data_IF_342978046352
#
_entry.id   IF_342978046352
#
_cell.length_a   1.000
_cell.length_b   1.000
_cell.length_c   1.000
_cell.angle_alpha   90.00
_cell.angle_beta   90.00
_cell.angle_gamma   90.00
#
_symmetry.space_group_name_H-M   'P 1'
#
loop_
_entity.id
_entity.type
_entity.pdbx_description
1 polymer ?
#
# COMPACT_ATOMS: atom_id res chain seq x y z
N UNK A 1 22.78 -34.03 2.68
CA UNK A 1 21.87 -33.09 1.91
C UNK A 1 20.85 -32.87 2.54
N UNK A 2 20.78 -32.36 3.61
CA UNK A 2 19.31 -32.05 4.13
C UNK A 2 19.42 -31.16 5.08
N UNK A 3 19.52 -29.83 4.58
CA UNK A 3 19.00 -28.57 5.02
C UNK A 3 18.48 -27.31 4.76
N UNK A 4 18.93 -27.55 3.69
CA UNK A 4 18.85 -25.89 2.17
C UNK A 4 17.71 -26.09 1.66
N UNK A 5 16.60 -27.63 1.65
CA UNK A 5 14.97 -27.42 1.27
C UNK A 5 13.96 -27.18 1.55
N UNK A 6 14.44 -26.55 3.04
CA UNK A 6 13.30 -26.08 4.32
C UNK A 6 13.50 -24.95 4.44
N UNK A 7 14.11 -24.18 3.80
CA UNK A 7 14.12 -23.00 3.67
C UNK A 7 13.86 -21.96 2.98
N UNK A 8 13.97 -22.30 1.58
CA UNK A 8 13.48 -22.20 0.24
C UNK A 8 11.65 -22.12 0.29
N UNK A 9 11.18 -23.09 1.28
CA UNK A 9 10.05 -23.32 0.85
C UNK A 9 9.01 -22.41 2.01
N UNK A 10 9.29 -21.30 2.74
CA UNK A 10 9.14 -20.48 3.95
C UNK A 10 9.42 -18.82 3.39
N UNK A 11 9.98 -19.14 2.08
CA UNK A 11 9.64 -17.34 1.19
C UNK A 11 8.77 -17.27 0.54
N UNK A 12 7.99 -18.35 -0.36
CA UNK A 12 6.68 -18.27 -0.53
C UNK A 12 5.35 -18.24 0.20
N UNK A 13 5.23 -18.15 1.22
CA UNK A 13 4.47 -17.76 2.54
C UNK A 13 4.20 -16.41 2.69
N UNK A 14 2.65 -15.99 1.97
CA UNK A 14 2.46 -14.16 2.10
C UNK A 14 1.70 -14.05 3.68
N UNK A 15 2.33 -13.57 4.45
CA UNK A 15 1.71 -13.50 6.01
C UNK A 15 0.63 -12.31 5.57
N UNK A 16 -0.97 -12.68 5.57
CA UNK A 16 -1.62 -11.64 5.49
C UNK A 16 -2.52 -11.25 7.29
N UNK A 17 -2.40 -9.95 6.64
CA UNK A 17 -3.09 -9.31 8.26
C UNK A 17 -5.01 -9.80 7.98
N UNK A 18 -5.16 -10.46 9.21
CA UNK A 18 -6.69 -10.39 8.88
C UNK A 18 -7.33 -9.72 8.75
N UNK A 19 -7.05 -8.18 9.16
CA UNK A 19 -8.10 -7.36 8.46
C UNK A 19 -7.63 -6.89 6.77
N UNK A 20 -7.06 -6.82 6.44
CA UNK A 20 -6.52 -6.87 4.89
C UNK A 20 -7.80 -8.18 4.22
N UNK A 21 -7.63 -9.40 5.28
CA UNK A 21 -8.37 -10.72 4.56
C UNK A 21 -10.09 -9.54 4.36
N UNK A 22 -10.46 -8.99 5.90
CA UNK A 22 -12.11 -8.68 5.56
C UNK A 22 -12.27 -8.08 4.53
N UNK A 23 -11.06 -6.83 4.45
CA UNK A 23 -11.17 -5.55 4.25
C UNK A 23 -11.51 -5.90 2.48
N UNK A 24 -10.18 -7.02 2.03
CA UNK A 24 -10.57 -7.02 0.49
C UNK A 24 -11.50 -8.36 0.37
N UNK A 25 -11.85 -8.77 1.36
CA UNK A 25 -13.29 -9.39 0.60
C UNK A 25 -14.96 -8.77 0.74
N UNK A 26 -14.68 -7.23 0.49
CA UNK A 26 -15.75 -6.21 0.27
C UNK A 26 -15.78 -6.71 -1.06
N UNK A 27 -17.68 -7.28 -1.56
CA UNK A 27 -17.69 -7.07 -2.56
C UNK A 27 -18.60 -5.57 -3.06
N UNK A 28 -18.76 -5.66 -4.38
CA UNK A 28 -19.18 -4.38 -5.01
C UNK A 28 -20.07 -3.61 -4.71
N UNK A 29 -21.50 -4.88 -4.23
CA UNK A 29 -22.37 -4.08 -3.27
C UNK A 29 -22.32 -3.82 -1.70
N UNK A 30 -21.27 -3.82 -1.36
CA UNK A 30 -21.06 -3.38 0.07
C UNK A 30 -21.08 -4.70 0.81
N UNK A 31 -21.19 -5.90 0.68
CA UNK A 31 -21.10 -7.06 1.29
C UNK A 31 -20.01 -8.25 1.50
N UNK A 32 -19.90 -8.75 2.53
CA UNK A 32 -18.92 -10.03 2.35
C UNK A 32 -20.05 -11.11 2.69
N UNK A 33 -19.72 -12.32 2.44
CA UNK A 33 -20.61 -13.61 2.50
C UNK A 33 -19.21 -13.94 3.77
N UNK A 34 -20.01 -14.15 4.97
CA UNK A 34 -18.86 -14.74 6.08
C UNK A 34 -18.88 -16.37 5.33
N UNK A 35 -19.44 -17.32 4.90
CA UNK A 35 -18.79 -18.40 4.69
C UNK A 35 -17.90 -18.75 3.39
N UNK A 36 -17.21 -17.71 2.67
CA UNK A 36 -16.38 -17.55 1.87
C UNK A 36 -15.27 -16.88 2.42
N UNK A 37 -15.50 -15.88 3.12
CA UNK A 37 -14.79 -15.10 4.30
C UNK A 37 -13.77 -15.96 5.21
N UNK A 38 -14.27 -16.95 5.61
CA UNK A 38 -14.30 -18.15 6.56
C UNK A 38 -13.17 -19.13 5.60
N UNK A 39 -13.45 -19.69 4.17
CA UNK A 39 -13.26 -20.26 3.24
C UNK A 39 -11.99 -19.71 2.95
N UNK A 40 -11.59 -18.84 2.32
CA UNK A 40 -10.47 -17.72 2.12
C UNK A 40 -9.41 -17.76 3.68
N UNK A 41 -10.11 -17.45 4.58
CA UNK A 41 -9.01 -17.84 5.97
C UNK A 41 -8.45 -18.90 6.19
N UNK A 42 -9.02 -19.94 5.67
CA UNK A 42 -8.62 -21.16 6.05
C UNK A 42 -7.50 -20.97 5.37
N UNK A 43 -7.65 -20.96 3.85
CA UNK A 43 -6.53 -21.26 2.66
C UNK A 43 -5.02 -20.00 3.16
N UNK A 44 -5.34 -19.22 4.05
CA UNK A 44 -4.70 -18.54 4.61
C UNK A 44 -3.96 -18.92 5.74
N UNK A 45 -4.57 -20.32 6.17
CA UNK A 45 -3.60 -20.47 7.68
C UNK A 45 -4.15 -20.11 8.77
N UNK A 46 -5.44 -19.11 8.79
CA UNK A 46 -6.19 -18.27 9.39
C UNK A 46 -6.94 -19.33 10.29
N UNK A 47 -7.15 -19.23 11.46
CA UNK A 47 -8.26 -19.15 12.48
C UNK A 47 -9.48 -18.65 12.76
N UNK A 48 -10.07 -19.99 12.71
CA UNK A 48 -11.81 -19.57 12.64
C UNK A 48 -11.93 -17.79 13.86
N UNK A 49 -11.55 -18.37 15.37
CA UNK A 49 -11.15 -17.68 16.06
C UNK A 49 -10.40 -16.11 15.75
N UNK A 50 -9.30 -15.89 14.93
CA UNK A 50 -8.61 -14.93 14.99
C UNK A 50 -9.53 -13.65 13.66
N UNK A 51 -10.62 -14.63 12.77
CA UNK A 51 -11.31 -14.10 11.92
C UNK A 51 -12.24 -13.48 12.84
N UNK A 52 -13.33 -14.05 13.85
CA UNK A 52 -14.17 -13.73 14.84
C UNK A 52 -13.71 -12.27 15.32
N UNK A 53 -12.60 -12.09 16.32
CA UNK A 53 -11.99 -10.88 16.21
C UNK A 53 -11.58 -9.89 15.89
N UNK A 54 -11.26 -9.97 14.94
CA UNK A 54 -11.23 -9.17 14.15
C UNK A 54 -12.03 -8.29 13.45
N UNK A 55 -13.86 -9.20 12.91
CA UNK A 55 -15.06 -8.90 12.39
C UNK A 55 -15.21 -8.16 13.69
N UNK A 56 -15.75 -8.74 15.51
CA UNK A 56 -15.46 -7.72 16.14
C UNK A 56 -15.17 -6.87 16.40
N UNK A 57 -13.60 -6.14 16.43
CA UNK A 57 -13.30 -4.83 16.23
C UNK A 57 -13.79 -4.17 15.16
N UNK A 58 -13.76 -4.48 13.82
CA UNK A 58 -14.43 -3.91 13.14
C UNK A 58 -15.86 -3.23 13.13
N UNK A 59 -16.84 -4.07 13.77
CA UNK A 59 -18.15 -3.81 14.28
C UNK A 59 -17.91 -2.57 14.99
N UNK A 60 -16.93 -2.78 16.09
CA UNK A 60 -16.94 -2.23 17.29
C UNK A 60 -16.19 -0.59 16.65
N UNK A 61 -15.50 -0.50 16.06
CA UNK A 61 -14.73 0.63 14.97
C UNK A 61 -15.92 1.17 13.86
N UNK A 62 -17.22 0.76 14.25
CA UNK A 62 -17.98 1.09 12.85
C UNK A 62 -18.12 1.22 11.65
N UNK A 63 -17.58 0.19 11.29
CA UNK A 63 -17.04 -0.09 10.28
C UNK A 63 -17.46 -1.67 9.14
N UNK A 64 -18.49 -2.28 10.10
CA UNK A 64 -18.80 -3.51 9.64
C UNK A 64 -20.33 -3.59 10.56
N UNK A 65 -21.17 -3.87 10.01
CA UNK A 65 -22.29 -4.47 10.09
C UNK A 65 -22.72 -5.71 10.22
N UNK A 66 -22.72 -6.28 10.87
CA UNK A 66 -22.92 -7.77 11.31
C UNK A 66 -24.23 -8.06 11.39
N UNK A 67 -25.37 -8.58 10.72
CA UNK A 67 -26.23 -9.72 10.48
C UNK A 67 -26.23 -11.27 10.97
N UNK A 68 -26.68 -11.91 12.06
CA UNK A 68 -26.77 -12.97 11.91
C UNK A 68 -25.41 -13.79 12.75
N UNK A 69 -25.21 -14.83 12.49
CA UNK A 69 -23.69 -15.19 13.85
C UNK A 69 -22.79 -16.27 12.36
N UNK A 70 -21.54 -16.21 12.73
CA UNK A 70 -20.62 -17.42 12.52
C UNK A 70 -20.68 -17.57 10.89
N UNK A 71 -20.26 -18.53 9.97
CA UNK A 71 -20.13 -18.68 8.58
C UNK A 71 -21.66 -18.30 7.78
N UNK A 72 -22.94 -17.98 8.50
CA UNK A 72 -24.20 -18.06 7.97
C UNK A 72 -24.12 -16.24 7.58
N UNK A 73 -23.57 -15.30 8.53
CA UNK A 73 -23.57 -14.12 8.98
C UNK A 73 -23.04 -13.59 7.59
N UNK A 74 -23.88 -11.84 7.21
CA UNK A 74 -24.15 -11.48 6.13
C UNK A 74 -23.16 -10.30 6.92
N UNK A 75 -22.40 -10.00 6.20
CA UNK A 75 -21.48 -8.57 6.72
C UNK A 75 -21.79 -7.87 5.68
N UNK A 76 -21.75 -6.18 6.15
CA UNK A 76 -21.78 -4.98 5.22
C UNK A 76 -21.07 -3.92 6.10
N UNK A 77 -20.19 -3.62 4.53
CA UNK A 77 -19.35 -2.29 5.19
C UNK A 77 -19.75 -1.00 5.54
N UNK A 78 -19.27 -0.53 6.27
CA UNK A 78 -20.07 0.87 7.14
C UNK A 78 -18.93 1.80 7.03
N UNK A 79 -18.96 2.91 7.51
CA UNK A 79 -18.33 4.46 7.77
C UNK A 79 -17.11 4.33 6.92
N UNK A 80 -15.99 4.40 7.22
CA UNK A 80 -14.56 4.41 6.32
C UNK A 80 -14.28 3.59 5.68
N UNK A 81 -14.78 2.35 5.96
CA UNK A 81 -14.51 0.93 5.30
C UNK A 81 -15.73 0.69 4.07
N UNK A 82 -16.77 1.53 4.00
CA UNK A 82 -17.33 1.47 2.64
C UNK A 82 -16.52 2.86 1.81
N UNK A 83 -15.83 3.73 2.35
CA UNK A 83 -14.71 4.45 1.34
C UNK A 83 -13.37 3.60 0.99
N UNK A 84 -13.14 3.38 2.11
CA UNK A 84 -11.82 2.95 2.24
C UNK A 84 -10.61 1.94 2.06
N UNK A 85 -11.43 1.09 0.86
CA UNK A 85 -10.69 -0.40 0.25
C UNK A 85 -9.80 0.07 -1.23
N UNK A 86 -9.95 1.34 -1.31
CA UNK A 86 -9.04 1.70 -1.95
C UNK A 86 -7.65 2.31 -1.53
N UNK A 87 -6.58 1.79 -2.23
CA UNK A 87 -5.29 2.84 -2.07
C UNK A 87 -5.71 3.81 -2.63
N UNK A 88 -5.24 4.86 -1.62
CA UNK A 88 -4.88 6.44 -2.45
C UNK A 88 -4.75 6.57 -4.02
N UNK A 89 -5.62 6.56 -4.77
CA UNK A 89 -5.71 6.66 -6.01
C UNK A 89 -5.06 7.50 -7.04
N UNK A 90 -4.99 8.46 -6.06
CA UNK A 90 -3.80 9.90 -6.60
C UNK A 90 -2.39 9.12 -6.59
N UNK A 91 -2.32 8.88 -4.92
CA UNK A 91 -0.75 8.01 -4.78
C UNK A 91 -0.48 7.23 -5.98
N UNK A 92 -1.64 5.79 -6.29
CA UNK A 92 -1.01 5.00 -6.86
C UNK A 92 -0.71 5.25 -8.71
N UNK A 93 -1.70 6.66 -8.96
CA UNK A 93 -1.51 7.10 -10.09
C UNK A 93 -0.06 7.76 -10.05
N UNK A 94 0.64 8.64 -9.33
CA UNK A 94 1.42 8.94 -9.35
C UNK A 94 2.59 8.15 -9.15
N UNK A 95 2.77 7.51 -8.23
CA UNK A 95 3.81 5.59 -8.58
C UNK A 95 3.85 5.62 -9.69
N UNK A 96 2.71 5.20 -10.32
CA UNK A 96 2.81 4.73 -11.65
C UNK A 96 3.64 5.50 -12.83
N UNK A 97 3.29 7.30 -13.33
CA UNK A 97 3.70 7.87 -13.60
C UNK A 97 5.38 7.99 -13.30
N UNK A 98 5.68 8.27 -12.45
CA UNK A 98 6.80 7.75 -11.56
C UNK A 98 7.95 6.63 -12.74
N UNK A 99 6.90 5.35 -12.24
CA UNK A 99 7.55 3.90 -13.26
C UNK A 99 7.96 4.03 -15.11
N UNK A 100 6.95 5.82 -15.27
CA UNK A 100 7.06 5.40 -16.67
C UNK A 100 7.83 6.41 -16.84
N UNK A 101 8.34 7.05 -16.12
CA UNK A 101 9.39 8.62 -16.17
C UNK A 101 8.46 10.05 -16.55
N UNK A 102 7.25 9.63 -16.45
CA UNK A 102 6.31 11.00 -16.42
C UNK A 102 5.97 11.91 -15.76
N UNK A 103 6.62 11.71 -14.75
CA UNK A 103 6.66 12.55 -13.28
C UNK A 103 8.57 12.58 -13.11
N UNK A 104 9.14 13.30 -13.42
CA UNK A 104 10.47 13.74 -13.37
C UNK A 104 10.92 14.44 -12.39
N UNK A 105 11.93 14.05 -11.44
CA UNK A 105 12.39 15.05 -10.54
C UNK A 105 12.68 16.65 -11.30
N UNK A 106 12.24 17.43 -10.46
CA UNK A 106 12.30 18.91 -10.83
C UNK A 106 13.64 19.35 -10.60
N UNK A 107 14.21 18.94 -9.64
CA UNK A 107 15.70 19.48 -8.50
C UNK A 107 15.04 20.16 -7.43
N UNK A 108 14.17 19.82 -7.11
CA UNK A 108 13.28 20.62 -6.22
C UNK A 108 13.16 19.79 -4.62
N UNK A 109 13.89 20.14 -3.99
CA UNK A 109 13.62 19.21 -2.20
C UNK A 109 12.37 20.39 -1.46
N UNK A 110 11.56 20.02 -1.40
CA UNK A 110 10.53 20.47 -0.50
C UNK A 110 10.51 19.89 1.09
N UNK A 111 10.54 21.36 1.56
CA UNK A 111 11.05 21.36 3.14
C UNK A 111 9.56 21.78 3.93
N UNK A 112 9.62 21.04 5.34
CA UNK A 112 8.25 21.59 6.07
C UNK A 112 9.48 21.48 7.61
N UNK A 113 9.22 22.79 8.35
CA UNK A 113 9.72 23.28 9.48
C UNK A 113 8.63 23.14 10.59
N UNK A 114 8.66 22.80 11.74
CA UNK A 114 7.56 23.08 12.53
C UNK A 114 8.28 23.07 13.99
N UNK A 115 7.41 24.48 14.68
CA UNK A 115 7.67 24.94 16.37
C UNK A 115 6.93 24.29 17.11
N UNK A 116 6.15 23.21 17.25
CA UNK A 116 4.81 23.20 18.21
C UNK A 116 5.00 22.89 19.73
N UNK A 117 4.30 23.62 20.44
CA UNK A 117 4.94 24.11 21.81
C UNK A 117 4.47 22.98 22.47
N UNK A 118 5.63 22.17 23.50
CA UNK A 118 5.69 21.06 24.46
C UNK A 118 4.32 20.78 25.11
N UNK A 119 3.62 21.83 25.52
CA UNK A 119 2.46 21.48 25.88
C UNK A 119 1.38 20.89 24.94
N UNK A 120 1.39 21.05 23.69
CA UNK A 120 1.02 20.08 22.53
C UNK A 120 1.31 18.83 21.88
N UNK A 121 2.35 18.37 22.56
CA UNK A 121 3.31 17.13 22.52
C UNK A 121 2.60 16.10 21.59
N UNK A 122 1.34 15.35 22.22
CA UNK A 122 0.27 14.19 21.42
C UNK A 122 0.07 15.01 19.87
N UNK A 123 -0.19 16.59 19.47
CA UNK A 123 -0.04 16.66 18.14
C UNK A 123 0.72 16.89 17.76
N UNK A 124 2.06 17.50 18.49
CA UNK A 124 3.53 17.26 17.65
C UNK A 124 3.79 15.70 17.13
N UNK A 125 3.52 14.59 17.95
CA UNK A 125 3.86 13.83 17.82
C UNK A 125 2.75 13.19 16.79
N UNK A 126 1.80 13.07 16.57
CA UNK A 126 0.87 12.87 15.04
C UNK A 126 1.64 14.01 14.18
N UNK A 127 2.17 14.84 14.48
CA UNK A 127 2.26 15.73 12.86
C UNK A 127 3.57 15.08 12.28
N UNK A 128 4.15 14.70 13.23
CA UNK A 128 5.69 13.79 12.73
C UNK A 128 5.41 12.59 11.76
N UNK A 129 4.24 11.69 12.97
CA UNK A 129 3.69 10.49 11.82
C UNK A 129 3.34 11.24 10.65
N UNK A 130 2.15 11.70 10.66
CA UNK A 130 1.86 12.75 9.57
C UNK A 130 2.64 12.68 8.51
N UNK A 131 3.88 13.00 8.57
CA UNK A 131 4.99 13.34 7.35
C UNK A 131 5.56 12.75 7.01
N UNK A 132 5.93 12.00 8.24
CA UNK A 132 6.87 10.57 7.56
C UNK A 132 6.02 9.57 6.84
N UNK A 133 4.66 9.76 7.18
CA UNK A 133 3.65 8.55 6.87
C UNK A 133 3.46 9.64 4.72
N UNK A 134 3.30 10.87 4.99
CA UNK A 134 3.75 11.30 3.50
C UNK A 134 5.14 11.27 3.12
N UNK A 135 5.75 10.64 3.36
CA UNK A 135 7.36 10.12 2.76
C UNK A 135 8.61 11.46 3.10
N UNK A 136 8.07 11.99 4.45
CA UNK A 136 9.02 12.72 4.68
C UNK A 136 10.04 12.07 5.50
N UNK A 137 10.94 12.66 4.90
CA UNK A 137 12.42 12.50 5.79
C UNK A 137 13.27 13.40 6.95
N UNK A 138 13.79 12.94 7.70
CA UNK A 138 13.68 14.06 8.95
C UNK A 138 15.46 14.51 8.83
N UNK A 139 15.52 15.90 8.83
CA UNK A 139 16.46 16.35 9.08
C UNK A 139 17.05 16.69 10.01
N UNK A 140 15.92 17.45 11.08
CA UNK A 140 16.57 17.80 12.61
C UNK A 140 15.43 17.83 13.05
N UNK A 141 15.40 17.77 14.30
CA UNK A 141 13.88 18.35 15.05
C UNK A 141 13.22 19.13 14.58
N UNK A 142 12.28 19.14 13.98
CA UNK A 142 11.19 20.08 13.87
C UNK A 142 11.30 20.11 12.21
N UNK A 143 12.38 19.62 11.53
CA UNK A 143 12.93 19.55 10.15
C UNK A 143 12.92 18.67 9.14
N UNK A 144 12.13 18.27 8.35
CA UNK A 144 11.62 17.21 7.33
C UNK A 144 11.55 17.59 5.75
N UNK A 145 12.14 16.76 4.68
CA UNK A 145 12.48 17.10 3.29
C UNK A 145 12.02 15.62 2.72
N UNK A 146 11.42 16.04 1.05
CA UNK A 146 11.06 15.38 0.80
C UNK A 146 11.09 15.35 -0.86
N UNK A 147 11.35 14.45 -1.80
CA UNK A 147 11.68 14.98 -3.42
C UNK A 147 10.48 15.26 -3.82
N UNK A 148 9.12 14.78 -3.47
CA UNK A 148 7.80 15.19 -4.07
C UNK A 148 7.48 16.90 -3.21
N UNK A 149 6.48 17.13 -4.06
CA UNK A 149 5.41 18.10 -3.71
C UNK A 149 4.74 17.64 -2.80
N UNK A 150 4.27 18.24 -2.15
CA UNK A 150 3.61 17.39 -0.57
C UNK A 150 3.38 18.65 0.46
N UNK A 151 3.10 19.91 -0.18
CA UNK A 151 2.69 20.82 0.60
C UNK A 151 1.41 21.13 0.94
N UNK A 152 0.20 20.78 0.34
CA UNK A 152 -0.99 20.91 0.34
C UNK A 152 -1.32 19.67 0.87
N UNK A 153 -0.63 18.24 1.09
CA UNK A 153 -0.78 17.70 2.01
C UNK A 153 -0.39 17.53 3.75
N UNK A 154 0.83 18.03 3.57
CA UNK A 154 1.04 18.97 5.12
C UNK A 154 0.39 19.51 5.59
N UNK A 155 -0.24 20.73 4.78
CA UNK A 155 -1.35 21.52 5.57
C UNK A 155 -2.26 20.95 6.01
N UNK A 156 -2.79 20.02 4.80
CA UNK A 156 -4.03 19.44 4.98
C UNK A 156 -4.16 18.60 6.34
N UNK A 157 -3.09 17.83 6.69
CA UNK A 157 -2.66 17.11 8.20
C UNK A 157 -2.41 18.22 9.00
N UNK A 158 -1.71 19.25 8.55
CA UNK A 158 -1.58 20.14 10.37
C UNK A 158 -2.71 21.07 10.47
N UNK A 159 -3.68 21.18 9.64
CA UNK A 159 -5.15 21.52 10.07
C UNK A 159 -5.99 20.60 10.01
N UNK A 160 -6.23 19.15 10.15
CA UNK A 160 -7.04 18.78 10.88
C UNK A 160 -6.44 18.16 12.49
N UNK A 161 -5.10 18.40 12.42
CA UNK A 161 -4.16 18.17 13.64
C UNK A 161 -4.48 19.59 14.80
N UNK A 162 -4.84 20.55 14.30
CA UNK A 162 -4.95 21.81 14.75
C UNK A 162 -3.51 22.75 15.19
N UNK A 163 -2.42 22.05 14.41
CA UNK A 163 -1.28 23.18 14.25
C UNK A 163 -0.91 23.59 13.29
N UNK A 164 -1.55 24.12 12.29
CA UNK A 164 -1.33 24.57 11.11
C UNK A 164 -0.03 26.35 11.31
N UNK A 165 -0.55 26.45 12.16
CA UNK A 165 0.13 28.08 12.55
C UNK A 165 1.56 27.62 13.02
N UNK A 166 1.54 26.81 13.25
CA UNK A 166 2.92 26.22 13.56
C UNK A 166 4.18 25.52 12.56
N UNK A 167 3.38 25.52 11.54
CA UNK A 167 4.47 25.14 10.42
C UNK A 167 4.90 26.06 9.09
N UNK A 168 5.95 25.67 8.82
CA UNK A 168 6.25 26.58 7.77
C UNK A 168 7.57 25.63 6.84
N UNK A 169 6.31 26.12 5.18
CA UNK A 169 6.64 25.35 4.26
C UNK A 169 7.99 25.90 3.42
N UNK A 170 9.05 25.77 2.74
CA UNK A 170 9.52 26.19 1.94
C UNK A 170 10.29 25.04 0.56
N UNK A 171 11.03 25.57 -0.22
CA UNK A 171 11.78 24.50 -1.49
C UNK A 171 13.26 25.24 -1.14
N UNK A 172 13.88 24.08 -1.77
CA UNK A 172 15.58 24.19 -2.24
C UNK A 172 16.09 23.91 -3.33
N UNK A 173 16.42 24.24 -4.01
CA UNK A 173 17.20 23.50 -5.27
C UNK A 173 19.23 23.02 -4.78
N UNK A 174 19.02 23.46 -3.51
CA UNK A 174 20.69 23.39 -3.08
C UNK A 174 20.42 23.18 -1.65
N UNK A 175 20.14 21.72 -1.32
CA UNK A 175 19.73 20.71 -0.40
C UNK A 175 21.35 19.98 -0.05
N UNK A 176 22.15 20.13 1.30
CA UNK A 176 23.53 19.63 1.86
C UNK A 176 23.45 19.14 3.17
N UNK A 177 23.62 17.96 3.68
CA UNK A 177 23.70 17.40 4.55
C UNK A 177 25.29 16.74 5.01
N UNK A 178 25.80 17.58 5.84
CA UNK A 178 26.94 17.12 6.63
C UNK A 178 28.19 17.24 5.37
N UNK A 179 27.90 18.08 4.77
CA UNK A 179 29.08 18.44 2.96
C UNK A 179 28.48 17.47 2.01
N UNK A 180 27.89 16.39 2.00
CA UNK A 180 26.99 15.81 0.68
C UNK A 180 25.62 16.38 -0.09
N UNK A 181 26.33 16.52 -1.32
CA UNK A 181 25.01 17.68 -2.29
C UNK A 181 24.84 16.77 -2.97
N UNK A 182 25.32 15.38 -3.45
CA UNK A 182 24.81 14.63 -4.39
C UNK A 182 23.57 13.91 -4.14
N UNK A 183 22.43 14.36 -4.76
CA UNK A 183 21.04 13.80 -4.43
C UNK A 183 20.79 12.66 -4.73
N UNK A 184 21.32 11.59 -4.79
CA UNK A 184 21.18 10.00 -4.95
C UNK A 184 22.01 9.73 -3.81
N UNK A 185 23.26 10.58 -3.35
CA UNK A 185 23.42 10.19 -1.92
C UNK A 185 23.01 10.43 -0.93
N UNK A 186 22.12 11.53 -1.13
CA UNK A 186 21.34 12.17 0.01
C UNK A 186 20.30 11.74 0.19
N UNK A 187 19.52 10.91 -0.82
CA UNK A 187 18.31 9.96 -0.98
C UNK A 187 18.93 8.89 -0.35
N UNK A 188 19.78 7.93 -0.51
CA UNK A 188 20.47 7.03 0.38
C UNK A 188 20.49 7.17 1.68
N UNK A 189 21.33 8.41 2.33
CA UNK A 189 21.26 8.68 3.39
C UNK A 189 20.08 8.99 4.05
N UNK A 190 18.95 9.33 3.71
CA UNK A 190 17.46 10.31 4.40
C UNK A 190 16.73 8.99 4.37
N UNK A 191 16.33 8.42 3.67
CA UNK A 191 15.42 6.94 3.35
C UNK A 191 16.25 5.74 3.77
N UNK A 192 15.55 4.75 3.96
CA UNK A 192 15.80 3.26 4.30
C UNK A 192 15.68 2.24 2.42
N UNK A 193 16.69 2.78 1.11
CA UNK A 193 16.07 2.76 0.12
C UNK A 193 16.43 0.84 0.42
N UNK A 194 17.14 0.33 0.59
CA UNK A 194 17.47 -1.15 0.94
C UNK A 194 16.57 -1.29 1.06
N UNK A 195 16.21 -1.02 2.26
CA UNK A 195 14.39 -1.91 3.04
C UNK A 195 13.08 -2.16 2.18
N UNK A 196 13.37 -0.77 1.54
CA UNK A 196 12.21 -1.02 0.68
C UNK A 196 12.40 -1.19 -1.14
N UNK A 197 13.76 -1.39 -1.14
CA UNK A 197 14.09 -2.52 -2.32
C UNK A 197 14.03 -3.89 -2.08
N UNK A 198 14.36 -3.97 -0.92
CA UNK A 198 13.47 -5.29 -0.40
C UNK A 198 12.31 -5.93 -0.44
N UNK A 199 11.13 -4.70 -0.45
CA UNK A 199 10.35 -5.27 0.52
C UNK A 199 9.38 -5.15 -1.68
N UNK A 200 10.04 -4.61 -2.23
CA UNK A 200 9.81 -4.68 -3.62
C UNK A 200 10.09 -6.14 -4.53
N UNK A 201 11.12 -6.27 -3.83
CA UNK A 201 11.61 -7.87 -4.53
C UNK A 201 10.63 -8.67 -4.29
N UNK A 202 10.37 -8.45 -2.79
CA UNK A 202 9.34 -9.75 -2.48
C UNK A 202 7.96 -9.88 -2.83
N UNK A 203 7.15 -8.43 -3.46
CA UNK A 203 6.01 -8.23 -3.67
C UNK A 203 6.40 -9.12 -5.95
N UNK A 204 7.36 -8.90 -6.44
CA UNK A 204 8.18 -9.40 -7.75
C UNK A 204 8.11 -10.58 -7.63
N UNK A 205 8.54 -11.26 -6.58
CA UNK A 205 8.29 -12.66 -6.73
C UNK A 205 7.20 -13.73 -6.10
N UNK A 206 6.72 -12.98 -5.18
CA UNK A 206 4.99 -13.12 -5.35
C UNK A 206 4.21 -13.04 -6.08
N UNK A 207 4.09 -11.75 -6.72
CA UNK A 207 3.55 -11.31 -8.20
C UNK A 207 4.01 -12.40 -9.33
N UNK A 208 5.13 -12.77 -9.45
CA UNK A 208 5.77 -13.17 -10.09
C UNK A 208 5.21 -15.11 -10.37
N UNK A 209 5.25 -15.36 -9.19
CA UNK A 209 4.57 -16.63 -8.59
C UNK A 209 2.92 -16.84 -9.11
N UNK A 210 2.44 -15.77 -8.67
CA UNK A 210 0.79 -15.98 -8.54
C UNK A 210 0.43 -15.52 -10.43
N UNK A 211 1.47 -14.70 -11.08
CA UNK A 211 1.23 -14.43 -12.31
C UNK A 211 1.18 -16.01 -13.03
N UNK A 212 1.88 -16.25 -12.64
CA UNK A 212 1.84 -17.75 -13.75
C UNK A 212 1.33 -19.29 -13.07
N UNK A 213 0.82 -18.65 -12.22
CA UNK A 213 -0.23 -19.71 -11.23
C UNK A 213 -2.21 -19.17 -11.87
N UNK A 214 -1.92 -17.80 -12.26
CA UNK A 214 -3.59 -17.19 -12.87
C UNK A 214 -3.38 -17.93 -14.43
N UNK A 215 -2.29 -17.54 -15.24
CA UNK A 215 -2.15 -18.00 -16.55
C UNK A 215 -1.81 -19.32 -17.14
N UNK A 216 -2.46 -20.25 -15.91
CA UNK A 216 -1.57 -21.89 -16.00
C UNK A 216 -3.27 -22.02 -16.78
N UNK A 217 -2.82 -23.45 -17.29
CA UNK A 217 -4.17 -23.84 -18.34
C UNK A 217 -5.30 -24.49 -18.19
N UNK A 218 -5.35 -24.37 -16.57
CA UNK A 218 -6.72 -24.99 -15.68
C UNK A 218 -7.52 -23.65 -15.29
N UNK A 219 -8.97 -23.35 -15.17
CA UNK A 219 -9.20 -22.34 -14.38
C UNK A 219 -9.39 -22.68 -12.84
N UNK A 220 -9.33 -21.91 -12.11
CA UNK A 220 -8.70 -21.89 -10.51
C UNK A 220 -9.88 -21.80 -10.29
N UNK A 221 -10.33 -22.73 -8.71
CA UNK A 221 -11.51 -22.33 -7.59
C UNK A 221 -11.26 -21.03 -7.44
N UNK A 222 -12.30 -20.41 -7.02
CA UNK A 222 -12.87 -19.08 -7.02
C UNK A 222 -12.12 -18.77 -5.29
N UNK A 223 -11.85 -19.77 -4.54
CA UNK A 223 -11.49 -20.06 -3.02
C UNK A 223 -10.01 -19.45 -3.32
N UNK A 224 -9.05 -20.31 -4.39
CA UNK A 224 -8.07 -20.17 -5.01
C UNK A 224 -7.74 -18.48 -5.65
N UNK A 225 -8.74 -18.10 -6.26
CA UNK A 225 -8.31 -16.51 -7.10
C UNK A 225 -8.63 -15.73 -5.68
N UNK A 226 -9.75 -15.77 -4.76
CA UNK A 226 -9.52 -14.81 -4.09
C UNK A 226 -8.45 -14.73 -2.93
N UNK A 227 -8.13 -16.24 -2.88
CA UNK A 227 -6.85 -16.00 -2.32
C UNK A 227 -5.20 -14.87 -2.81
N UNK A 228 -4.92 -15.36 -3.62
CA UNK A 228 -4.47 -14.95 -4.65
C UNK A 228 -4.37 -13.40 -4.58
N UNK A 229 -5.64 -12.90 -4.81
CA UNK A 229 -5.90 -11.41 -4.76
C UNK A 229 -5.67 -10.92 -3.62
N UNK A 230 -5.78 -11.11 -2.52
CA UNK A 230 -5.60 -10.99 -0.82
C UNK A 230 -3.99 -11.17 -0.55
N UNK A 231 -3.67 -11.91 -1.28
CA UNK A 231 -2.15 -12.46 -1.11
C UNK A 231 -1.13 -11.47 -1.57
N UNK A 232 -1.51 -10.95 -2.56
CA UNK A 232 -1.39 -9.67 -3.74
C UNK A 232 -1.64 -7.89 -3.11
N UNK A 233 -2.93 -8.14 -2.61
CA UNK A 233 -3.34 -6.66 -1.94
C UNK A 233 -2.05 -7.03 -0.44
N UNK A 234 -2.19 -7.50 0.18
CA UNK A 234 -1.07 -7.77 1.58
C UNK A 234 0.35 -7.52 1.53
N UNK A 235 0.98 -8.21 0.68
CA UNK A 235 2.13 -7.56 -0.25
C UNK A 235 2.32 -6.50 -0.48
N UNK A 236 1.63 -6.18 -1.47
CA UNK A 236 1.10 -4.35 -1.98
C UNK A 236 1.40 -3.43 -1.22
N UNK A 237 0.54 -3.68 -0.36
CA UNK A 237 0.71 -2.73 1.12
C UNK A 237 2.10 -2.70 2.04
N UNK A 238 2.07 -4.14 1.76
CA UNK A 238 3.55 -3.95 2.91
C UNK A 238 4.86 -3.29 1.52
N UNK A 239 4.87 -3.32 0.62
CA UNK A 239 5.80 -2.81 0.16
C UNK A 239 5.58 -1.26 -0.53
N UNK A 240 4.50 -0.46 0.15
CA UNK A 240 4.05 0.28 -0.69
C UNK A 240 3.91 1.55 0.70
N UNK A 241 3.60 1.24 2.07
CA UNK A 241 3.14 2.06 2.80
C UNK A 241 4.93 2.39 3.35
N UNK A 242 5.69 1.91 3.18
CA UNK A 242 7.26 2.62 3.81
C UNK A 242 7.57 3.48 2.32
N UNK A 243 6.79 3.23 1.16
CA UNK A 243 7.74 3.79 0.06
C UNK A 243 7.24 5.43 -0.22
N UNK A 244 8.60 5.93 -0.44
CA UNK A 244 7.73 7.47 0.05
C UNK A 244 7.91 8.22 -1.22
N UNK A 245 7.69 7.18 -2.45
CA UNK A 245 7.85 7.39 -3.73
C UNK A 245 8.78 8.23 -4.16
N UNK A 246 10.06 8.01 -3.97
CA UNK A 246 11.44 8.97 -4.84
C UNK A 246 11.26 9.34 -6.17
N UNK A 247 11.64 9.97 -6.75
CA UNK A 247 11.83 10.18 -8.48
C UNK A 247 12.79 9.30 -8.26
N UNK A 248 12.76 8.35 -9.98
CA UNK A 248 13.60 7.24 -10.31
C UNK A 248 15.14 8.15 -10.82
N UNK A 249 15.20 9.63 -10.51
CA UNK A 249 16.20 10.35 -10.84
C UNK A 249 17.41 9.58 -9.46
N UNK A 250 16.58 9.95 -8.35
CA UNK A 250 16.82 9.69 -6.76
C UNK A 250 17.17 7.95 -6.34
N UNK A 251 16.86 7.40 -7.23
CA UNK A 251 16.98 6.06 -6.69
C UNK A 251 17.77 5.26 -7.82
N UNK A 252 18.48 4.25 -6.90
CA UNK A 252 19.27 2.98 -7.45
C UNK A 252 19.05 2.44 -8.80
N UNK A 253 19.62 2.57 -9.57
CA UNK A 253 19.43 1.64 -10.69
C UNK A 253 20.17 -0.03 -10.94
N UNK A 254 19.56 -0.18 -11.15
CA UNK A 254 17.71 -1.02 -11.58
C UNK A 254 17.06 -0.99 -10.09
N UNK A 255 15.75 0.07 -10.18
CA UNK A 255 15.07 0.04 -9.00
C UNK A 255 13.89 -1.34 -9.02
N UNK A 256 13.84 -1.92 -7.87
CA UNK A 256 12.63 -3.04 -8.24
C UNK A 256 11.56 -2.90 -8.41
N UNK A 257 11.22 -1.65 -7.55
CA UNK A 257 9.70 -1.09 -7.33
C UNK A 257 9.26 -1.39 -8.89
N UNK A 258 9.21 -1.14 -10.13
CA UNK A 258 9.01 -0.85 -11.64
C UNK A 258 8.64 -2.12 -11.93
N UNK A 259 9.47 -3.10 -11.68
CA UNK A 259 9.39 -4.57 -12.53
C UNK A 259 7.97 -5.26 -11.44
N UNK A 260 8.43 -5.20 -9.86
CA UNK A 260 7.13 -5.75 -8.66
C UNK A 260 5.99 -4.76 -9.24
N UNK A 261 5.77 -3.85 -9.64
CA UNK A 261 4.68 -2.98 -9.99
C UNK A 261 3.96 -3.55 -11.32
N UNK A 262 4.89 -3.65 -12.06
CA UNK A 262 4.26 -4.01 -13.77
C UNK A 262 4.02 -5.65 -13.64
N UNK A 263 4.42 -6.55 -12.86
CA UNK A 263 4.19 -7.80 -12.53
C UNK A 263 2.68 -7.83 -11.85
N UNK A 264 2.83 -7.11 -10.78
CA UNK A 264 1.37 -6.78 -10.09
C UNK A 264 0.62 -6.33 -10.63
N UNK A 265 0.88 -5.53 -11.54
CA UNK A 265 -0.41 -4.99 -12.59
C UNK A 265 -1.30 -5.91 -13.48
N UNK A 266 0.06 -7.34 -13.89
CA UNK A 266 -0.46 -8.00 -15.32
C UNK A 266 -1.42 -9.00 -13.63
N UNK A 267 -0.73 -9.42 -12.46
CA UNK A 267 -1.89 -9.93 -12.09
C UNK A 267 -3.40 -9.49 -11.75
N UNK A 268 -3.35 -8.05 -11.38
CA UNK A 268 -5.25 -7.53 -11.37
C UNK A 268 -5.41 -7.66 -12.46
N UNK A 269 -4.91 -7.18 -14.02
CA UNK A 269 -5.58 -7.68 -15.65
C UNK A 269 -6.20 -9.61 -15.42
N UNK A 270 -5.54 -10.69 -14.90
CA UNK A 270 -5.87 -12.02 -15.01
C UNK A 270 -6.86 -12.02 -13.71
N UNK A 271 -6.80 -11.52 -13.15
CA UNK A 271 -7.82 -12.31 -11.44
C UNK A 271 -9.25 -11.34 -12.25
N UNK A 272 -9.73 -10.77 -12.77
CA UNK A 272 -11.30 -10.94 -13.23
C UNK A 272 -11.52 -11.58 -13.95
N UNK A 273 -10.46 -12.34 -14.87
CA UNK A 273 -10.81 -13.61 -15.95
C UNK A 273 -11.30 -14.79 -15.33
N UNK A 274 -10.93 -14.80 -14.09
CA UNK A 274 -10.58 -16.32 -13.25
C UNK A 274 -11.83 -16.35 -12.15
N UNK A 275 -12.48 -15.03 -12.17
CA UNK A 275 -13.37 -14.85 -11.16
C UNK A 275 -15.12 -15.06 -11.63
N UNK A 276 -15.71 -15.47 -10.53
CA UNK A 276 -17.13 -15.55 -10.71
C UNK A 276 -17.40 -13.49 -10.75
N UNK A 277 -17.56 -13.16 -11.50
CA UNK A 277 -18.09 -11.32 -11.60
C UNK A 277 -19.26 -11.07 -10.55
N UNK A 278 -19.84 -12.38 -9.71
CA UNK A 278 -21.26 -12.07 -9.26
C UNK A 278 -20.84 -12.31 -7.59
N UNK A 279 -19.09 -12.76 -7.43
CA UNK A 279 -18.07 -12.50 -6.23
C UNK A 279 -16.98 -11.85 -6.28
N UNK A 280 -17.06 -11.03 -7.11
CA UNK A 280 -15.78 -10.46 -7.12
C UNK A 280 -16.00 -9.65 -6.02
N UNK A 281 -14.55 -9.36 -5.43
CA UNK A 281 -14.38 -8.03 -4.49
C UNK A 281 -13.87 -6.87 -5.07
N UNK A 282 -14.81 -6.15 -4.64
CA UNK A 282 -14.74 -4.48 -5.25
C UNK A 282 -13.09 -4.17 -5.46
N UNK A 283 -12.04 -4.57 -4.60
CA UNK A 283 -11.05 -4.39 -5.23
C UNK A 283 -10.42 -4.85 -6.46
N UNK A 284 -11.01 -5.34 -6.72
CA UNK A 284 -11.07 -6.21 -8.24
C UNK A 284 -10.89 -4.67 -9.27
N UNK A 285 -12.06 -4.27 -9.49
CA UNK A 285 -12.58 -3.01 -9.88
C UNK A 285 -11.50 -1.78 -9.83
N UNK A 286 -11.09 -1.77 -8.32
CA UNK A 286 -10.61 -0.71 -8.12
C UNK A 286 -9.20 -0.73 -8.67
N UNK A 287 -8.45 -1.61 -8.23
CA UNK A 287 -6.73 -1.63 -9.35
C UNK A 287 -6.87 -2.18 -10.52
N UNK A 288 -8.06 -2.72 -11.14
CA UNK A 288 -8.31 -2.78 -12.91
C UNK A 288 -8.62 -1.54 -13.35
N UNK A 289 -8.95 -0.44 -12.92
CA UNK A 289 -9.69 0.84 -12.98
C UNK A 289 -8.14 2.11 -12.97
N UNK A 290 -7.59 2.24 -12.20
CA UNK A 290 -6.01 2.47 -11.73
C UNK A 290 -5.49 2.06 -13.21
N UNK A 291 -4.90 0.21 -13.19
CA UNK A 291 -4.37 -0.12 -14.22
C UNK A 291 -4.87 0.17 -15.31
N UNK A 292 -5.61 0.63 -16.08
CA UNK A 292 -6.35 0.30 -17.06
C UNK A 292 -6.24 1.92 -17.74
N UNK A 293 -6.45 2.91 -16.67
CA UNK A 293 -6.36 4.47 -16.68
C UNK A 293 -4.91 4.26 -16.89
N UNK A 294 -3.95 3.90 -16.39
CA UNK A 294 -2.44 3.88 -16.90
C UNK A 294 -2.25 3.45 -18.17
N UNK A 295 -2.73 1.82 -18.30
CA UNK A 295 -2.26 1.15 -19.34
C UNK A 295 -3.03 2.29 -20.63
N UNK A 296 -3.81 3.19 -20.88
CA UNK A 296 -4.37 4.01 -22.06
C UNK A 296 -3.60 4.94 -21.91
N UNK A 297 -3.46 5.65 -20.53
CA UNK A 297 -2.31 6.69 -20.77
C UNK A 297 -0.87 6.33 -21.68
N UNK A 298 -0.68 5.56 -21.35
CA UNK A 298 0.74 5.31 -22.22
C UNK A 298 0.83 4.74 -23.76
N UNK A 299 -0.64 4.85 -24.28
CA UNK A 299 -0.29 4.59 -25.87
C UNK A 299 -0.84 6.01 -26.55
N UNK A 300 -1.06 6.70 -25.42
CA UNK A 300 -1.08 8.53 -26.54
C UNK A 300 0.22 9.08 -26.02
#
# INVERSE_FOLDING_TARGET
MREGERESDRDGVVEVPTRILVEGMVREDGTVDAGELYTVAGALGMTDQQVRLCIKRLVAEGQLVQEGRGRRALLRAAGDLRRSIAPNAEFMRHMYRQDRGQAPWDGVWHLVAFAVPETARPARDALREAIVGLGGAPLHGGLYVSANDWEELVEAEAGRIGVAAFVTLLTSGDLRVGGERDPRALAARLWPLDRIARAHRRLGEVAGSRLARLRGPRPLPQEEVLTIAIELAAEFTRAVEPDPLLPPELLPRPWPGVRARALLAQCWAELPRQADPARAPRLFRLYDDVVREIVEAGES
#
